data_IF_199259691249
#
_entry.id   IF_199259691249
#
_cell.length_a   1.000
_cell.length_b   1.000
_cell.length_c   1.000
_cell.angle_alpha   90.00
_cell.angle_beta   90.00
_cell.angle_gamma   90.00
#
_symmetry.space_group_name_H-M   'P 1'
#
loop_
_entity.id
_entity.type
_entity.pdbx_description
1 polymer ?
#
# COMPACT_ATOMS: atom_id res chain seq x y z
N UNK A 1 -0.38 8.10 49.45
CA UNK A 1 -0.08 6.84 48.39
C UNK A 1 -0.81 7.16 47.13
N UNK A 2 -0.46 7.81 46.37
CA UNK A 2 -0.80 8.42 44.67
C UNK A 2 -0.15 7.40 43.98
N UNK A 3 -0.42 6.02 43.73
CA UNK A 3 0.42 4.88 42.81
C UNK A 3 0.11 4.25 42.10
N UNK A 4 -1.79 3.97 42.39
CA UNK A 4 -2.42 2.90 42.09
C UNK A 4 -3.60 3.15 41.36
N UNK A 5 -4.33 4.40 40.83
CA UNK A 5 -5.06 4.86 40.12
C UNK A 5 -4.82 5.90 39.11
N UNK A 6 -3.54 6.32 38.68
CA UNK A 6 -3.53 7.16 37.66
C UNK A 6 -3.80 6.74 36.81
N UNK A 7 -5.64 7.22 36.27
CA UNK A 7 -5.92 7.34 34.62
C UNK A 7 -5.25 7.47 33.61
N UNK A 8 -4.51 8.49 34.07
CA UNK A 8 -3.68 9.12 32.77
C UNK A 8 -2.09 8.52 32.84
N UNK A 9 -2.06 7.26 33.02
CA UNK A 9 -0.64 6.68 32.55
C UNK A 9 -1.01 6.14 31.62
N UNK A 10 0.36 6.67 30.83
CA UNK A 10 0.55 6.77 29.54
C UNK A 10 1.60 5.98 28.91
N UNK A 11 1.85 5.30 28.21
CA UNK A 11 3.22 4.59 27.48
C UNK A 11 3.57 4.79 26.04
N UNK A 12 4.49 4.83 25.56
CA UNK A 12 5.42 5.18 24.32
C UNK A 12 4.70 3.52 23.33
N UNK A 13 4.20 4.05 22.21
CA UNK A 13 4.32 2.93 20.80
C UNK A 13 5.04 2.77 20.98
N UNK A 14 5.63 1.11 20.28
CA UNK A 14 6.74 0.19 20.44
C UNK A 14 6.73 0.54 18.52
N UNK A 15 6.12 1.00 17.89
CA UNK A 15 6.34 1.00 15.96
C UNK A 15 7.26 2.03 15.99
N UNK A 16 8.27 1.05 15.31
CA UNK A 16 9.29 2.31 14.96
C UNK A 16 8.78 3.43 13.97
N UNK A 17 9.61 4.50 14.55
CA UNK A 17 8.88 5.61 13.60
C UNK A 17 7.79 7.08 14.50
N UNK A 18 7.04 5.93 15.59
CA UNK A 18 5.99 6.79 15.89
C UNK A 18 6.08 7.30 17.10
N UNK A 19 6.53 6.91 18.20
CA UNK A 19 7.15 7.66 19.07
C UNK A 19 6.00 8.63 20.12
N UNK A 20 5.01 8.22 19.81
CA UNK A 20 3.57 8.54 20.24
C UNK A 20 3.27 8.29 21.79
N UNK A 21 3.00 8.98 22.49
CA UNK A 21 2.84 8.60 24.35
C UNK A 21 1.14 8.47 24.27
N UNK A 22 0.68 7.01 24.36
CA UNK A 22 -0.57 6.85 24.42
C UNK A 22 -1.04 6.82 26.00
N UNK A 23 -2.51 6.81 26.10
CA UNK A 23 -2.88 6.45 27.64
C UNK A 23 -3.35 4.84 27.45
N UNK A 24 -2.54 4.05 28.54
CA UNK A 24 -3.11 2.67 28.64
C UNK A 24 -3.79 1.81 28.00
N UNK A 25 -4.81 2.47 28.78
CA UNK A 25 -6.20 2.23 27.80
C UNK A 25 -6.48 2.05 26.57
N UNK A 26 -5.89 2.97 25.58
CA UNK A 26 -5.67 2.90 24.55
C UNK A 26 -4.77 2.35 23.88
N UNK A 27 -3.58 2.10 24.56
CA UNK A 27 -2.47 1.76 23.91
C UNK A 27 -2.48 0.27 22.85
N UNK A 28 -3.48 -0.44 23.45
CA UNK A 28 -4.17 -1.56 22.30
C UNK A 28 -4.67 -0.99 21.04
N UNK A 29 -5.53 -0.19 20.97
CA UNK A 29 -6.48 0.18 19.65
C UNK A 29 -5.53 1.23 19.19
N UNK A 30 -4.85 2.09 19.63
CA UNK A 30 -3.39 2.60 19.01
C UNK A 30 -2.57 1.76 18.40
N UNK A 31 -2.28 0.61 18.64
CA UNK A 31 -1.39 0.04 18.08
C UNK A 31 -1.79 -0.76 17.47
N UNK A 32 -3.28 -1.24 16.73
CA UNK A 32 -3.42 -1.35 15.68
C UNK A 32 -4.11 -0.76 14.67
N UNK A 33 -4.38 0.33 14.85
CA UNK A 33 -4.65 1.71 14.00
C UNK A 33 -3.04 2.52 13.77
N UNK A 34 -2.19 2.03 14.62
CA UNK A 34 -0.80 2.94 14.10
C UNK A 34 -0.36 3.32 13.03
N UNK A 35 -0.37 4.38 12.17
CA UNK A 35 0.23 4.40 11.02
C UNK A 35 1.98 3.75 10.64
N UNK A 36 2.28 3.80 11.72
CA UNK A 36 3.64 3.24 11.61
C UNK A 36 4.04 1.43 11.54
N UNK A 37 3.02 0.76 12.26
CA UNK A 37 2.55 -0.64 12.68
C UNK A 37 3.16 -0.84 10.94
N UNK A 38 3.72 -2.65 10.97
CA UNK A 38 4.27 -2.76 9.74
C UNK A 38 3.10 -3.69 9.01
N UNK A 39 2.69 -3.47 8.10
CA UNK A 39 1.74 -4.49 7.12
C UNK A 39 2.42 -5.40 6.07
N UNK A 40 1.63 -6.16 5.69
CA UNK A 40 1.77 -7.06 4.08
C UNK A 40 1.09 -6.61 3.04
N UNK A 41 1.65 -6.57 2.20
CA UNK A 41 0.82 -6.80 1.12
C UNK A 41 -0.53 -7.99 0.92
N UNK A 42 -1.25 -7.14 0.45
CA UNK A 42 -2.09 -7.88 0.36
C UNK A 42 -2.54 -8.75 -0.98
N UNK A 43 -1.86 -8.30 -2.07
CA UNK A 43 -1.80 -9.19 -3.05
C UNK A 43 -0.58 -10.62 -3.39
N UNK A 44 -1.48 -11.14 -3.72
CA UNK A 44 -0.95 -12.62 -3.55
C UNK A 44 0.59 -12.36 -4.74
N UNK A 45 1.69 -12.91 -4.17
CA UNK A 45 2.93 -13.25 -4.59
C UNK A 45 3.84 -11.80 -4.48
N UNK A 46 3.47 -10.88 -3.92
CA UNK A 46 3.80 -9.56 -3.63
C UNK A 46 4.78 -9.87 -1.82
N UNK A 47 4.10 -9.87 -0.98
CA UNK A 47 5.10 -10.31 0.30
C UNK A 47 5.88 -9.26 0.82
N UNK A 48 5.40 -8.04 0.22
CA UNK A 48 6.15 -7.04 0.69
C UNK A 48 5.53 -6.40 1.92
N UNK A 49 6.61 -6.08 3.42
CA UNK A 49 6.20 -5.53 4.80
C UNK A 49 6.43 -4.08 4.70
N UNK A 50 5.64 -3.50 4.96
CA UNK A 50 5.86 -1.78 4.35
C UNK A 50 4.79 -1.31 5.92
N UNK A 51 5.50 0.32 6.37
CA UNK A 51 4.04 0.84 7.14
C UNK A 51 3.38 0.89 6.56
N UNK A 52 1.95 0.89 7.34
CA UNK A 52 0.26 1.83 6.87
C UNK A 52 0.30 2.51 6.39
N UNK A 53 1.24 3.34 6.83
CA UNK A 53 0.93 5.05 5.78
C UNK A 53 1.94 4.54 4.40
N UNK A 54 2.59 4.34 4.17
CA UNK A 54 2.83 3.53 3.08
C UNK A 54 2.00 2.92 2.02
N UNK A 55 1.09 2.40 2.83
CA UNK A 55 -0.06 1.47 1.81
C UNK A 55 -0.46 1.92 -0.02
N UNK A 56 -0.85 3.49 0.28
CA UNK A 56 -0.82 3.80 -0.91
C UNK A 56 0.33 3.83 -1.68
N UNK A 57 1.16 4.40 -1.49
CA UNK A 57 2.18 4.52 -2.10
C UNK A 57 2.71 3.07 -2.91
N UNK A 58 2.54 2.10 -1.64
CA UNK A 58 3.02 0.71 -2.33
C UNK A 58 2.38 0.25 -3.50
N UNK A 59 0.28 0.16 -3.22
CA UNK A 59 -0.54 0.19 -4.11
C UNK A 59 -0.24 0.63 -5.68
N UNK A 60 0.25 1.80 -5.67
CA UNK A 60 0.26 2.31 -7.32
C UNK A 60 1.45 1.98 -7.59
N UNK A 61 2.73 1.11 -7.48
CA UNK A 61 3.62 0.50 -7.78
C UNK A 61 3.82 -0.98 -7.46
N UNK A 62 3.07 -1.49 -6.72
CA UNK A 62 2.73 -3.18 -7.02
C UNK A 62 2.81 -3.80 -7.98
N UNK A 63 3.59 -4.42 -8.29
CA UNK A 63 3.72 -4.83 -9.71
C UNK A 63 2.27 -6.13 -9.56
N UNK A 64 2.20 -7.01 -8.50
CA UNK A 64 1.27 -7.68 -8.22
C UNK A 64 -0.41 -7.07 -8.33
N UNK A 65 -0.04 -6.17 -7.86
CA UNK A 65 -1.81 -5.41 -7.75
C UNK A 65 -2.23 -4.85 -9.44
N UNK A 66 -3.70 -5.99 -9.50
CA UNK A 66 -4.06 -5.91 -11.33
C UNK A 66 -4.87 -4.56 -11.19
N UNK A 67 -5.18 -3.66 -10.58
CA UNK A 67 -5.52 -2.51 -10.67
C UNK A 67 -4.48 -1.20 -10.12
N UNK A 68 -3.23 -1.79 -10.45
CA UNK A 68 -2.53 -0.68 -10.79
C UNK A 68 -2.64 0.03 -12.62
N UNK A 69 -2.74 1.85 -12.54
CA UNK A 69 -2.50 2.34 -13.74
C UNK A 69 -1.04 1.68 -14.59
N UNK A 70 -1.14 1.24 -15.32
CA UNK A 70 0.01 1.11 -16.65
C UNK A 70 -0.37 1.75 -18.08
N UNK A 71 0.67 2.38 -18.53
CA UNK A 71 0.80 3.02 -19.85
C UNK A 71 0.72 1.24 -20.79
N UNK A 72 0.17 1.69 -22.04
CA UNK A 72 0.77 0.82 -23.27
C UNK A 72 1.33 0.83 -23.31
N UNK A 73 2.41 -0.39 -23.91
CA UNK A 73 3.87 -0.94 -24.00
C UNK A 73 4.14 -0.66 -25.56
N UNK A 74 3.49 -0.48 -26.35
CA UNK A 74 3.12 0.17 -28.38
C UNK A 74 3.70 1.72 -27.94
N UNK A 75 4.69 1.77 -28.62
CA UNK A 75 5.42 2.86 -29.04
C UNK A 75 4.44 3.69 -29.91
N UNK A 76 4.37 5.02 -29.69
CA UNK A 76 3.40 6.24 -30.03
C UNK A 76 1.87 6.19 -28.94
N UNK A 77 1.62 5.06 -28.32
CA UNK A 77 0.16 5.07 -27.77
C UNK A 77 0.32 5.46 -26.32
N UNK A 78 -0.03 6.57 -26.01
CA UNK A 78 -0.17 7.42 -25.20
C UNK A 78 -1.53 6.92 -23.95
N UNK A 79 -2.09 5.83 -24.34
CA UNK A 79 -2.98 5.18 -23.83
C UNK A 79 -2.83 4.52 -22.37
N UNK A 80 -3.39 4.73 -21.36
CA UNK A 80 -3.42 4.24 -19.86
C UNK A 80 -4.15 3.49 -19.32
N UNK A 81 -4.18 2.00 -18.72
CA UNK A 81 -5.29 1.52 -18.38
C UNK A 81 -4.52 0.58 -17.25
N UNK A 82 -6.22 0.23 -16.28
CA UNK A 82 -5.16 -1.12 -15.07
C UNK A 82 -4.73 -1.88 -16.12
N UNK A 83 -3.82 -2.45 -15.37
CA UNK A 83 -3.00 -3.70 -15.56
C UNK A 83 -4.02 -4.77 -15.84
N UNK A 84 -4.93 -5.27 -15.10
CA UNK A 84 -5.81 -6.38 -15.65
C UNK A 84 -6.94 -6.08 -17.04
N UNK A 85 -6.63 -4.68 -17.02
CA UNK A 85 -7.70 -4.19 -18.55
C UNK A 85 -6.80 -4.51 -19.60
N UNK A 86 -5.54 -4.06 -19.60
CA UNK A 86 -4.32 -3.69 -21.11
C UNK A 86 -4.51 -4.41 -21.94
N UNK A 87 -4.83 -5.77 -21.31
CA UNK A 87 -4.62 -6.93 -22.29
C UNK A 87 -6.06 -6.66 -23.66
N UNK A 88 -6.69 -6.19 -23.14
CA UNK A 88 -8.25 -5.94 -24.03
C UNK A 88 -7.53 -4.79 -25.23
N UNK A 89 -7.03 -3.57 -24.65
CA UNK A 89 -6.11 -2.56 -25.51
C UNK A 89 -5.18 -3.60 -26.39
N UNK A 90 -4.39 -3.53 -25.57
CA UNK A 90 -3.37 -4.78 -26.49
C UNK A 90 -3.91 -5.21 -27.74
N UNK A 91 -4.76 -5.92 -27.80
CA UNK A 91 -5.15 -6.86 -28.81
C UNK A 91 -5.35 -5.74 -30.29
N UNK A 92 -6.29 -4.95 -29.54
CA UNK A 92 -6.77 -3.94 -30.29
C UNK A 92 -6.00 -2.92 -30.45
N UNK A 93 -5.08 -2.23 -30.03
CA UNK A 93 -3.93 -0.85 -30.39
C UNK A 93 -3.56 -0.84 -31.72
N UNK A 94 -3.90 0.74 -31.82
CA UNK A 94 -3.56 1.09 -33.27
C UNK A 94 -1.94 0.99 -33.82
N UNK A 95 -0.83 1.16 -32.40
CA UNK A 95 0.49 1.41 -32.50
C UNK A 95 0.84 -0.42 -32.37
N UNK A 96 -0.39 -1.32 -32.60
CA UNK A 96 0.26 -2.66 -32.58
C UNK A 96 0.93 -3.41 -33.53
N UNK A 97 2.51 -3.74 -33.69
CA UNK A 97 3.12 -3.63 -34.24
C UNK A 97 2.29 -5.20 -35.49
N UNK A 98 2.21 -5.11 -36.50
CA UNK A 98 1.52 -6.35 -38.05
C UNK A 98 3.01 -6.56 -38.66
N UNK A 99 3.08 -7.82 -38.81
CA UNK A 99 3.96 -8.35 -39.81
C UNK A 99 3.80 -7.72 -41.28
N UNK A 100 4.92 -7.14 -42.04
CA UNK A 100 4.50 -6.81 -43.45
C UNK A 100 4.00 -8.70 -44.61
N UNK A 101 3.33 -7.98 -44.95
CA UNK A 101 2.83 -8.97 -46.21
C UNK A 101 3.85 -9.65 -47.17
#
# INVERSE_FOLDING_TARGET
>A
AHMLSCWSRVSMCLHAGCGQHVPVPSLRDHMSTCPFRLVTCVHWGCGEEFQERDRVAHKERCTHNPYRVVPCHFEGCQMKGKAKDLQGHMLACEFRPVPCP
#
